data_IF_189020206549
#
_entry.id   IF_189020206549
#
_cell.length_a   1.000
_cell.length_b   1.000
_cell.length_c   1.000
_cell.angle_alpha   90.00
_cell.angle_beta   90.00
_cell.angle_gamma   90.00
#
_symmetry.space_group_name_H-M   'P 1'
#
loop_
_entity.id
_entity.type
_entity.pdbx_description
1 polymer ?
#
# COMPACT_ATOMS: atom_id res chain seq x y z
N UNK A 1 -10.13 3.92 4.59
CA UNK A 1 -8.79 3.13 5.27
C UNK A 1 -7.54 4.00 5.39
N UNK A 2 -7.18 4.35 6.00
CA UNK A 2 -5.98 4.96 5.65
C UNK A 2 -4.45 4.26 6.47
N UNK A 3 -3.82 3.55 5.55
CA UNK A 3 -2.53 2.94 5.98
C UNK A 3 -1.46 3.96 5.95
N UNK A 4 -0.53 4.17 7.01
CA UNK A 4 0.36 5.25 7.50
C UNK A 4 1.48 4.95 6.79
N UNK A 5 2.26 4.82 6.01
CA UNK A 5 3.50 5.09 6.04
C UNK A 5 4.59 5.96 7.06
N UNK A 6 5.27 5.01 7.63
CA UNK A 6 5.99 6.13 8.54
C UNK A 6 7.08 6.53 7.94
N UNK A 7 7.27 6.93 7.09
CA UNK A 7 8.66 7.54 6.66
C UNK A 7 8.92 8.92 6.75
N UNK A 8 10.26 8.70 6.99
CA UNK A 8 10.61 9.96 7.77
C UNK A 8 11.90 10.73 6.37
N UNK A 9 11.55 10.68 5.58
CA UNK A 9 12.14 11.16 4.03
C UNK A 9 11.45 11.38 3.12
N UNK A 10 12.03 12.39 2.32
CA UNK A 10 10.58 13.70 1.51
C UNK A 10 10.44 12.91 0.11
N UNK A 11 11.70 11.73 -0.03
CA UNK A 11 11.48 10.90 -1.40
C UNK A 11 10.23 10.32 -1.36
N UNK A 12 9.53 10.03 -2.49
CA UNK A 12 8.30 9.12 -3.05
C UNK A 12 8.88 7.68 -2.74
N UNK A 13 7.63 7.30 -2.38
CA UNK A 13 7.44 5.84 -1.78
C UNK A 13 6.50 5.25 -2.70
N UNK A 14 6.92 3.65 -2.73
CA UNK A 14 6.53 2.97 -3.36
C UNK A 14 5.53 1.76 -2.51
N UNK A 15 4.57 1.11 -2.77
CA UNK A 15 3.92 0.15 -1.88
C UNK A 15 3.24 -0.56 -2.76
N UNK A 16 3.26 -1.78 -2.26
CA UNK A 16 3.10 -3.26 -2.40
C UNK A 16 2.02 -4.35 -1.63
N UNK A 17 1.26 -4.52 -2.41
CA UNK A 17 0.17 -5.58 -1.75
C UNK A 17 0.49 -6.82 -1.80
N UNK A 18 0.29 -8.36 -0.81
CA UNK A 18 0.24 -9.07 -1.10
C UNK A 18 -0.88 -9.79 -0.12
N UNK A 19 -1.77 -10.68 -1.31
CA UNK A 19 -2.79 -11.18 -0.49
C UNK A 19 -2.52 -12.19 0.63
N UNK A 20 -3.23 -12.62 1.88
CA UNK A 20 -3.15 -13.18 2.78
C UNK A 20 -3.11 -14.83 2.36
N UNK A 21 -3.58 -15.08 0.94
CA UNK A 21 -3.73 -16.53 0.56
C UNK A 21 -2.38 -16.76 -0.72
N UNK A 22 -1.79 -15.21 -0.82
CA UNK A 22 -0.82 -15.55 -2.08
C UNK A 22 0.80 -15.29 -1.36
N UNK A 23 1.70 -15.64 -2.25
CA UNK A 23 3.09 -15.54 -2.07
C UNK A 23 3.87 -14.92 -3.09
N UNK A 24 3.22 -14.02 -3.83
CA UNK A 24 3.21 -12.74 -4.93
C UNK A 24 2.99 -11.53 -4.26
N UNK A 25 3.65 -10.68 -4.55
CA UNK A 25 3.35 -9.29 -3.76
C UNK A 25 3.15 -8.81 -5.61
N UNK A 26 2.29 -7.92 -5.51
CA UNK A 26 1.50 -6.81 -6.86
C UNK A 26 1.88 -5.17 -6.02
N UNK A 27 2.63 -4.40 -7.06
CA UNK A 27 3.01 -2.79 -7.01
C UNK A 27 1.86 -1.99 -7.16
N UNK A 28 1.64 -1.49 -6.68
CA UNK A 28 0.11 -0.79 -6.49
C UNK A 28 0.11 1.04 -6.18
N UNK A 29 1.46 0.96 -5.66
CA UNK A 29 1.94 2.43 -6.08
C UNK A 29 3.50 2.44 -6.09
N UNK A 30 4.14 2.96 -7.45
CA UNK A 30 5.27 3.70 -7.67
C UNK A 30 5.64 4.83 -7.92
N UNK A 31 6.67 5.19 -7.19
CA UNK A 31 7.24 6.54 -6.86
C UNK A 31 6.31 7.85 -7.03
N UNK A 32 5.30 7.44 -6.10
CA UNK A 32 4.16 8.48 -5.77
C UNK A 32 3.07 8.51 -6.37
N UNK A 33 3.15 7.34 -7.28
CA UNK A 33 1.76 7.64 -8.53
C UNK A 33 0.86 5.92 -8.04
N UNK A 34 -0.25 5.61 -7.90
CA UNK A 34 -1.12 4.99 -8.34
C UNK A 34 -0.80 4.77 -9.44
N UNK A 35 -0.72 2.61 -9.18
CA UNK A 35 -0.75 2.44 -10.63
C UNK A 35 -2.55 1.90 -11.41
N UNK A 36 -2.73 2.20 -12.28
CA UNK A 36 -3.75 2.85 -13.44
C UNK A 36 -5.34 1.61 -12.59
N UNK A 37 -4.46 0.39 -11.93
CA UNK A 37 -5.06 -0.51 -12.36
C UNK A 37 -6.27 -0.67 -10.79
N UNK A 38 -5.46 0.51 -10.12
CA UNK A 38 -6.02 0.51 -8.43
C UNK A 38 -6.62 2.14 -8.34
N UNK A 39 -6.01 2.59 -9.27
CA UNK A 39 -6.52 3.73 -9.20
C UNK A 39 -7.76 4.15 -8.87
N UNK A 40 -8.85 3.46 -9.32
CA UNK A 40 -10.59 3.70 -8.86
C UNK A 40 -10.45 3.99 -7.17
N UNK A 41 -9.86 3.38 -6.85
CA UNK A 41 -9.96 2.70 -5.31
C UNK A 41 -9.19 3.23 -4.34
N UNK A 42 -8.04 3.32 -4.78
CA UNK A 42 -6.82 4.07 -3.83
C UNK A 42 -6.34 5.11 -4.57
N UNK A 43 -5.98 5.72 -3.24
CA UNK A 43 -5.69 6.86 -3.52
C UNK A 43 -4.41 7.45 -2.46
N UNK A 44 -2.85 7.77 -2.86
CA UNK A 44 -2.04 8.56 -2.25
C UNK A 44 -2.21 9.77 -1.48
N UNK A 45 -1.88 9.89 -0.30
CA UNK A 45 -1.95 10.93 0.30
C UNK A 45 -0.71 11.60 0.93
N UNK A 46 0.42 12.01 -0.01
CA UNK A 46 1.81 12.03 0.54
C UNK A 46 2.58 10.61 0.47
N UNK A 47 2.52 9.89 1.60
CA UNK A 47 3.09 8.51 1.57
C UNK A 47 2.02 7.37 2.07
N UNK A 48 0.61 8.01 2.60
CA UNK A 48 -0.20 7.15 3.09
C UNK A 48 -1.27 6.68 2.34
N UNK A 49 -1.44 5.29 2.24
CA UNK A 49 -2.70 5.10 1.43
C UNK A 49 -4.14 5.08 2.13
N UNK A 50 -4.34 5.14 0.99
CA UNK A 50 -6.29 5.39 1.40
C UNK A 50 -6.96 4.28 -0.02
N UNK A 51 -7.59 3.52 1.21
CA UNK A 51 -8.33 2.65 0.36
C UNK A 51 -9.71 2.91 0.73
N UNK A 52 -10.30 3.07 -0.59
CA UNK A 52 -11.67 3.49 -0.66
C UNK A 52 -12.46 2.46 -0.45
N UNK A 53 -13.88 2.54 0.13
CA UNK A 53 -15.01 1.45 0.04
C UNK A 53 -13.81 -0.05 0.80
N UNK A 54 -13.58 -0.53 1.77
CA UNK A 54 -12.34 -1.53 2.11
C UNK A 54 -13.37 -2.57 2.16
N UNK A 55 -13.05 -3.66 1.64
CA UNK A 55 -13.52 -5.27 1.60
C UNK A 55 -12.68 -5.97 1.83
N UNK A 56 -13.18 -7.25 2.48
CA UNK A 56 -12.80 -8.38 3.08
C UNK A 56 -11.13 -9.00 2.17
N UNK A 57 -11.22 -8.83 0.60
CA UNK A 57 -10.45 -8.70 -0.03
C UNK A 57 -9.16 -8.12 -0.20
N UNK A 58 -9.41 -7.11 1.08
CA UNK A 58 -7.85 -6.18 0.77
C UNK A 58 -7.47 -6.81 2.23
N UNK A 59 -7.72 -7.90 2.97
CA UNK A 59 -7.05 -8.27 3.70
C UNK A 59 -5.71 -9.15 3.04
N UNK A 60 -4.55 -8.44 3.98
CA UNK A 60 -2.80 -8.67 3.69
C UNK A 60 -2.01 -7.95 4.25
N UNK A 61 -0.95 -8.29 3.37
CA UNK A 61 0.23 -7.30 3.69
C UNK A 61 0.47 -6.34 3.07
N UNK A 62 0.59 -5.32 3.49
CA UNK A 62 1.03 -3.89 2.70
C UNK A 62 2.59 -3.45 2.54
N UNK A 63 3.22 -3.36 1.66
CA UNK A 63 4.36 -3.02 1.96
C UNK A 63 5.07 -1.70 1.74
N UNK A 64 5.18 -0.80 2.73
CA UNK A 64 5.47 0.88 1.95
C UNK A 64 7.39 1.12 1.77
N UNK A 65 7.67 1.16 0.97
CA UNK A 65 9.05 0.73 0.70
C UNK A 65 9.72 2.20 0.06
N UNK A 66 10.63 2.83 1.24
CA UNK A 66 10.74 4.44 1.09
C UNK A 66 12.05 4.64 -0.06
N UNK A 67 12.14 5.12 -0.62
CA UNK A 67 13.07 6.50 -1.71
C UNK A 67 13.20 5.53 -2.67
N UNK A 68 11.82 5.59 -3.14
CA UNK A 68 11.05 5.06 -4.63
C UNK A 68 11.75 3.28 -4.48
N UNK A 69 11.99 2.84 -3.66
CA UNK A 69 12.48 1.25 -3.69
C UNK A 69 13.46 0.55 -3.34
N UNK A 70 14.44 2.10 -3.02
CA UNK A 70 15.53 2.01 -2.44
C UNK A 70 16.07 2.03 -0.85
N UNK A 71 14.78 2.69 -0.08
CA UNK A 71 14.54 2.76 1.48
C UNK A 71 14.59 1.72 2.10
N UNK A 72 14.13 2.20 3.29
CA UNK A 72 13.44 1.11 4.32
C UNK A 72 12.12 0.57 3.86
N UNK A 73 11.56 -0.38 4.60
CA UNK A 73 10.61 -1.03 4.52
C UNK A 73 9.60 -0.91 5.58
N UNK A 74 8.49 -0.51 5.21
CA UNK A 74 7.39 -1.06 6.33
C UNK A 74 6.07 -1.66 6.16
N UNK A 75 6.03 -2.41 6.75
CA UNK A 75 5.06 -3.58 6.55
C UNK A 75 3.66 -3.60 7.38
N UNK A 76 2.68 -3.75 6.71
CA UNK A 76 1.39 -3.57 7.82
C UNK A 76 0.41 -4.62 7.54
N UNK A 77 -0.09 -5.22 8.40
CA UNK A 77 -1.04 -6.13 7.97
C UNK A 77 -2.21 -5.72 8.38
N UNK A 78 -3.36 -5.96 7.09
CA UNK A 78 -4.19 -5.50 7.17
C UNK A 78 -5.16 -6.68 7.23
N UNK A 79 -6.52 -6.56 8.41
CA UNK A 79 -7.54 -7.29 8.41
C UNK A 79 -8.91 -6.87 8.79
N UNK A 80 -9.40 -7.20 7.57
CA UNK A 80 -10.35 -6.89 7.13
C UNK A 80 -11.70 -8.19 8.02
N UNK A 81 -12.46 -7.62 8.44
CA UNK A 81 -13.05 -8.85 8.67
C UNK A 81 -14.72 -8.32 8.45
N UNK A 82 -15.21 -9.61 7.36
CA UNK A 82 -16.20 -9.69 6.71
C UNK A 82 -17.64 -10.37 7.50
N UNK A 83 -18.81 -10.28 7.62
CA UNK A 83 -19.74 -10.80 7.78
C UNK A 83 -21.21 -11.42 7.10
#
# INVERSE_FOLDING_TARGET
MTLVCNSSVTAPVNWWFRDHTDTDETEIAVNGEVVNEHAFRITLIRYNLVIHNVWINDTGVYTCVEDTGFGQQHKILLTVSGF
#
